data_IF_087409892640
#
_entry.id   IF_087409892640
#
_cell.length_a   1.000
_cell.length_b   1.000
_cell.length_c   1.000
_cell.angle_alpha   90.00
_cell.angle_beta   90.00
_cell.angle_gamma   90.00
#
_symmetry.space_group_name_H-M   'P 1'
#
loop_
_entity.id
_entity.type
_entity.pdbx_description
1 polymer ?
#
# COMPACT_ATOMS: atom_id res chain seq x y z
N UNK A 1 -37.91 26.61 -46.79
CA UNK A 1 -38.16 25.42 -46.07
C UNK A 1 -38.06 24.93 -45.13
N UNK A 2 -38.82 24.09 -44.69
CA UNK A 2 -39.71 24.27 -43.18
C UNK A 2 -39.17 22.92 -42.82
N UNK A 3 -38.31 22.38 -41.55
CA UNK A 3 -37.75 21.72 -41.17
C UNK A 3 -38.50 20.89 -40.15
N UNK A 4 -38.41 19.66 -40.70
CA UNK A 4 -39.36 18.69 -40.13
C UNK A 4 -39.53 18.60 -38.25
N UNK A 5 -40.24 18.46 -37.88
CA UNK A 5 -40.44 18.24 -36.07
C UNK A 5 -39.50 16.87 -35.59
N UNK A 6 -39.40 17.15 -34.28
CA UNK A 6 -38.38 15.64 -33.98
C UNK A 6 -39.86 14.57 -33.27
N UNK A 7 -39.10 13.35 -33.40
CA UNK A 7 -39.98 12.46 -32.80
C UNK A 7 -40.48 12.39 -31.79
N UNK A 8 -41.52 11.85 -31.19
CA UNK A 8 -41.61 11.88 -29.56
C UNK A 8 -41.58 10.99 -28.63
N UNK A 9 -41.81 11.05 -27.36
CA UNK A 9 -41.17 10.17 -26.37
C UNK A 9 -42.45 9.16 -26.27
N UNK A 10 -41.81 7.85 -26.68
CA UNK A 10 -42.77 6.93 -25.87
C UNK A 10 -42.91 6.54 -24.67
N UNK A 11 -43.89 6.22 -24.26
CA UNK A 11 -44.45 5.95 -22.69
C UNK A 11 -44.08 4.59 -21.94
N UNK A 12 -43.56 4.63 -20.98
CA UNK A 12 -43.17 3.73 -19.84
C UNK A 12 -44.38 2.56 -19.49
N UNK A 13 -43.93 1.45 -19.85
CA UNK A 13 -45.39 0.44 -18.90
C UNK A 13 -45.08 0.51 -17.31
N UNK A 14 -46.04 0.44 -16.56
CA UNK A 14 -46.58 0.14 -15.70
C UNK A 14 -46.28 -1.00 -14.94
N UNK A 15 -45.39 -1.22 -14.37
CA UNK A 15 -45.40 -2.37 -13.19
C UNK A 15 -46.73 -3.03 -12.54
N UNK A 16 -47.14 -4.05 -12.84
CA UNK A 16 -48.43 -4.29 -11.96
C UNK A 16 -47.85 -4.49 -10.09
N UNK A 17 -49.11 -4.45 -9.26
CA UNK A 17 -48.63 -4.24 -7.72
C UNK A 17 -48.54 -5.08 -7.52
N UNK A 18 -48.28 -5.72 -6.17
CA UNK A 18 -48.50 -6.70 -5.03
C UNK A 18 -49.62 -6.73 -4.59
N UNK A 19 -50.42 -7.72 -3.90
CA UNK A 19 -51.66 -7.77 -2.87
C UNK A 19 -50.83 -7.26 -1.05
N UNK A 20 -51.60 -6.24 -0.83
CA UNK A 20 -51.53 -6.12 0.75
C UNK A 20 -52.18 -7.30 1.17
N UNK A 21 -51.70 -7.84 2.71
CA UNK A 21 -52.41 -8.22 3.31
C UNK A 21 -52.48 -7.93 4.55
N UNK A 22 -53.30 -8.46 5.31
CA UNK A 22 -54.33 -7.69 6.35
C UNK A 22 -53.98 -8.31 7.72
N UNK A 23 -53.95 -7.26 8.59
CA UNK A 23 -54.08 -7.41 9.59
C UNK A 23 -54.73 -8.36 11.06
N UNK A 24 -54.37 -9.24 11.34
CA UNK A 24 -55.54 -9.76 12.07
C UNK A 24 -54.63 -11.16 13.05
N UNK A 25 -55.17 -11.25 14.30
CA UNK A 25 -55.26 -12.67 14.82
C UNK A 25 -54.24 -12.57 16.18
N UNK A 26 -54.36 -12.43 17.81
CA UNK A 26 -53.65 -12.52 18.41
C UNK A 26 -53.66 -14.05 18.86
N UNK A 27 -52.64 -15.13 19.37
CA UNK A 27 -52.57 -16.35 19.79
C UNK A 27 -51.80 -16.51 20.82
N UNK A 28 -52.09 -16.70 22.31
CA UNK A 28 -51.37 -16.91 23.39
C UNK A 28 -50.37 -17.80 23.25
N UNK A 29 -49.11 -18.06 23.03
CA UNK A 29 -48.30 -19.18 23.20
C UNK A 29 -48.06 -19.17 24.81
N UNK A 30 -47.46 -20.50 25.10
CA UNK A 30 -47.64 -20.73 26.51
C UNK A 30 -45.85 -20.84 27.00
N UNK A 31 -46.15 -20.05 27.86
CA UNK A 31 -44.60 -20.31 29.12
C UNK A 31 -44.05 -21.31 29.05
N UNK A 32 -42.67 -21.09 28.78
CA UNK A 32 -41.60 -22.56 29.13
C UNK A 32 -40.51 -21.95 30.46
N UNK A 33 -40.19 -23.12 30.95
CA UNK A 33 -39.40 -22.91 32.11
C UNK A 33 -38.15 -21.68 32.27
N UNK A 34 -37.85 -20.89 33.70
CA UNK A 34 -36.74 -20.56 33.24
C UNK A 34 -35.47 -21.15 33.00
N UNK A 35 -34.18 -20.65 32.48
CA UNK A 35 -32.77 -20.76 32.55
C UNK A 35 -31.92 -19.70 32.88
N UNK A 36 -30.61 -20.39 33.70
CA UNK A 36 -30.48 -19.51 34.51
C UNK A 36 -29.85 -18.27 33.90
N UNK A 37 -29.52 -17.41 34.75
CA UNK A 37 -28.72 -15.98 34.24
C UNK A 37 -27.32 -16.18 34.30
N UNK A 38 -26.58 -16.18 33.28
CA UNK A 38 -25.12 -15.66 33.20
C UNK A 38 -24.40 -14.81 33.80
N UNK A 39 -24.07 -14.97 35.21
CA UNK A 39 -23.03 -14.29 36.35
C UNK A 39 -21.92 -13.95 35.54
N UNK A 40 -21.96 -12.65 35.79
CA UNK A 40 -21.34 -11.44 35.02
C UNK A 40 -19.54 -11.79 35.52
N UNK A 41 -19.09 -11.57 34.85
CA UNK A 41 -17.40 -11.91 35.44
C UNK A 41 -17.13 -10.40 36.24
N UNK A 42 -16.11 -11.43 37.44
CA UNK A 42 -15.77 -10.79 38.33
C UNK A 42 -14.24 -9.40 37.27
N UNK A 43 -14.28 -7.87 38.55
CA UNK A 43 -13.61 -7.07 38.00
C UNK A 43 -12.05 -7.09 38.09
N UNK A 44 -11.65 -6.31 36.98
CA UNK A 44 -10.33 -6.32 37.02
C UNK A 44 -9.66 -5.61 37.87
N UNK A 45 -9.00 -5.98 38.63
CA UNK A 45 -8.54 -4.90 39.90
C UNK A 45 -7.25 -3.45 39.43
N UNK A 46 -7.77 -2.74 39.84
CA UNK A 46 -7.17 -1.42 39.62
C UNK A 46 -5.73 -1.38 39.37
N UNK A 47 -4.94 -0.86 38.57
CA UNK A 47 -3.40 -0.80 38.48
C UNK A 47 -2.50 -0.19 39.54
N UNK A 48 -1.80 -0.35 40.07
CA UNK A 48 -0.82 0.06 41.19
C UNK A 48 -0.19 1.08 40.55
N UNK A 49 -0.20 2.74 40.69
CA UNK A 49 0.10 4.00 40.59
C UNK A 49 1.88 3.68 40.44
N UNK A 50 2.19 4.75 39.59
CA UNK A 50 4.15 4.42 39.77
C UNK A 50 4.12 5.68 40.70
N UNK A 51 4.98 5.75 41.44
CA UNK A 51 5.58 6.71 42.63
C UNK A 51 5.70 7.73 42.10
N UNK A 52 5.55 9.14 42.75
CA UNK A 52 5.78 10.72 41.70
C UNK A 52 7.72 10.80 42.35
N UNK A 53 8.47 11.00 41.51
CA UNK A 53 9.98 11.39 41.90
C UNK A 53 10.18 12.19 42.69
N UNK A 54 10.96 12.67 43.86
CA UNK A 54 11.13 14.03 45.39
C UNK A 54 10.78 15.01 44.64
N UNK A 55 10.08 15.70 45.23
CA UNK A 55 10.24 17.70 44.50
C UNK A 55 11.69 17.56 45.63
N UNK A 56 12.26 18.54 44.67
CA UNK A 56 13.29 19.72 45.39
C UNK A 56 12.84 21.20 45.60
N UNK A 57 13.70 21.69 46.50
CA UNK A 57 12.59 23.36 46.91
C UNK A 57 12.43 24.11 46.36
N UNK A 58 11.45 25.42 46.17
CA UNK A 58 11.64 27.18 46.09
C UNK A 58 12.40 27.72 45.79
N UNK A 59 12.22 28.87 44.37
CA UNK A 59 12.96 29.88 44.45
C UNK A 59 12.92 30.55 43.28
N UNK A 60 13.41 31.83 43.31
CA UNK A 60 12.34 32.80 41.85
C UNK A 60 13.25 32.95 41.03
N UNK A 61 12.88 33.61 39.78
CA UNK A 61 13.55 34.88 39.09
C UNK A 61 14.81 35.16 39.08
N UNK A 62 15.88 35.39 38.37
CA UNK A 62 16.58 36.40 37.36
C UNK A 62 17.71 36.09 36.69
N UNK A 63 18.00 36.17 35.72
CA UNK A 63 19.08 37.46 34.46
C UNK A 63 20.21 35.96 34.20
N UNK A 64 20.36 36.13 33.00
CA UNK A 64 21.52 35.42 32.18
C UNK A 64 23.12 35.51 32.91
N UNK A 65 24.10 34.56 32.97
CA UNK A 65 24.99 34.83 33.66
C UNK A 65 26.27 35.97 32.83
N UNK A 66 26.82 36.39 33.15
CA UNK A 66 27.95 37.52 32.66
C UNK A 66 28.84 36.79 31.47
N UNK A 67 29.20 37.12 30.80
CA UNK A 67 30.65 36.44 29.69
C UNK A 67 31.83 37.00 30.44
N UNK A 68 33.02 35.78 30.46
CA UNK A 68 34.29 36.14 31.02
C UNK A 68 34.97 36.83 29.99
N UNK A 69 36.03 37.47 30.70
CA UNK A 69 36.63 38.67 30.12
C UNK A 69 37.69 38.22 28.45
N UNK A 70 37.41 39.26 27.81
CA UNK A 70 38.58 39.27 26.47
C UNK A 70 39.86 39.55 27.05
N UNK A 71 40.62 38.75 27.11
CA UNK A 71 41.91 38.67 27.11
C UNK A 71 43.08 38.76 26.04
N UNK A 72 43.06 39.95 25.11
CA UNK A 72 43.68 40.00 24.17
C UNK A 72 45.31 39.82 23.89
N UNK A 73 45.52 39.57 22.23
CA UNK A 73 47.31 39.54 22.74
C UNK A 73 47.49 38.22 21.83
N UNK A 74 48.21 38.19 20.62
CA UNK A 74 48.32 39.38 19.61
C UNK A 74 48.93 39.00 18.36
N UNK A 75 49.30 39.80 17.31
CA UNK A 75 49.98 39.78 16.08
C UNK A 75 49.79 38.76 15.07
N UNK A 76 49.17 38.99 14.28
CA UNK A 76 49.77 38.08 12.92
C UNK A 76 48.20 39.19 11.68
N UNK A 77 48.50 40.34 11.44
CA UNK A 77 48.43 41.06 10.52
C UNK A 77 48.51 40.56 9.17
N UNK A 78 47.15 40.70 8.08
CA UNK A 78 47.20 41.02 6.86
C UNK A 78 46.45 40.37 5.70
N UNK A 79 45.86 39.39 6.47
CA UNK A 79 45.14 38.75 5.17
C UNK A 79 43.30 38.17 5.56
N UNK A 80 42.64 38.32 6.66
CA UNK A 80 41.46 37.31 7.25
C UNK A 80 40.50 38.43 7.05
N UNK A 81 41.05 39.75 7.31
CA UNK A 81 39.87 41.22 6.93
C UNK A 81 39.54 41.36 6.00
N UNK A 82 40.14 40.72 4.85
CA UNK A 82 39.74 41.07 3.59
C UNK A 82 38.83 40.28 2.74
N UNK A 83 38.41 38.75 3.42
CA UNK A 83 38.05 37.70 3.13
C UNK A 83 36.46 37.75 3.93
N UNK A 84 36.31 38.44 4.43
CA UNK A 84 35.05 38.52 5.16
C UNK A 84 34.26 39.32 4.50
N UNK A 85 34.31 40.44 4.02
CA UNK A 85 33.45 41.42 2.95
C UNK A 85 33.01 40.53 1.85
N UNK A 86 33.93 39.80 1.27
CA UNK A 86 33.72 39.16 0.44
C UNK A 86 33.10 37.97 0.31
N UNK A 87 32.89 36.92 1.25
CA UNK A 87 32.13 35.93 2.08
C UNK A 87 30.94 36.56 1.76
N UNK A 88 30.67 37.66 2.69
CA UNK A 88 29.33 38.46 3.35
C UNK A 88 28.36 38.89 1.81
N UNK A 89 29.42 39.56 0.62
CA UNK A 89 29.10 40.01 -0.58
C UNK A 89 28.35 38.32 -1.24
N UNK A 90 28.93 37.62 -1.08
CA UNK A 90 28.75 36.17 -1.72
C UNK A 90 27.53 35.58 -1.30
N UNK A 91 27.42 35.55 -0.15
CA UNK A 91 26.24 35.11 0.61
C UNK A 91 24.82 36.06 0.57
N UNK A 92 25.33 37.47 0.49
CA UNK A 92 24.31 38.44 -0.06
C UNK A 92 24.00 38.46 -1.19
N UNK A 93 24.51 38.26 -2.32
CA UNK A 93 24.03 38.35 -3.25
C UNK A 93 23.65 36.63 -3.89
N UNK A 94 24.26 35.70 -3.12
CA UNK A 94 23.41 34.51 -3.13
C UNK A 94 22.23 34.29 -2.66
N UNK A 95 21.87 34.70 -1.16
CA UNK A 95 20.47 35.06 -0.79
C UNK A 95 19.76 36.53 -1.81
N UNK A 96 20.25 37.12 -2.34
CA UNK A 96 19.68 38.28 -3.14
C UNK A 96 18.91 37.75 -4.40
N UNK A 97 19.94 37.02 -5.30
CA UNK A 97 19.78 36.10 -6.39
C UNK A 97 18.66 35.02 -5.90
N UNK A 98 18.67 34.14 -4.65
CA UNK A 98 17.48 33.45 -4.43
C UNK A 98 16.26 34.01 -4.03
N UNK A 99 15.83 35.12 -3.43
CA UNK A 99 14.84 35.65 -3.39
C UNK A 99 14.38 36.43 -4.57
N UNK A 100 15.82 36.87 -5.46
CA UNK A 100 15.10 37.24 -6.96
C UNK A 100 14.74 36.42 -7.77
N UNK A 101 15.20 35.23 -7.67
CA UNK A 101 14.54 34.03 -8.47
C UNK A 101 13.25 33.18 -7.85
N UNK A 102 12.93 33.96 -6.65
CA UNK A 102 11.71 33.32 -5.81
C UNK A 102 10.42 34.43 -5.90
N UNK A 103 11.16 35.47 -6.44
CA UNK A 103 10.11 36.62 -6.00
C UNK A 103 9.27 36.84 -7.66
N UNK A 104 9.69 36.16 -8.83
CA UNK A 104 9.62 36.37 -10.04
C UNK A 104 9.30 35.66 -10.71
N UNK A 105 8.89 34.56 -10.30
CA UNK A 105 8.34 33.07 -10.63
C UNK A 105 7.26 32.74 -9.49
N UNK A 106 6.14 32.24 -9.62
CA UNK A 106 5.28 32.05 -8.71
C UNK A 106 5.25 30.19 -8.23
N UNK A 107 6.83 29.38 -8.61
CA UNK A 107 6.69 28.22 -7.72
C UNK A 107 7.47 28.18 -7.09
N UNK A 108 7.88 28.75 -6.52
CA UNK A 108 9.23 28.79 -5.17
C UNK A 108 8.40 27.68 -4.32
N UNK A 109 7.55 26.91 -4.29
CA UNK A 109 7.25 25.32 -3.29
C UNK A 109 7.53 24.68 -3.70
N UNK A 110 7.66 24.06 -5.51
CA UNK A 110 8.65 23.29 -5.98
C UNK A 110 9.94 23.59 -5.79
N UNK A 111 10.45 24.16 -5.64
CA UNK A 111 11.72 24.36 -5.77
C UNK A 111 12.15 24.25 -4.34
N UNK A 112 11.38 24.14 -3.01
CA UNK A 112 11.86 23.91 -2.03
C UNK A 112 11.36 22.09 -1.65
N UNK A 113 10.54 21.72 -1.77
CA UNK A 113 9.92 20.71 -2.42
C UNK A 113 11.45 19.75 -2.50
N UNK A 114 11.60 20.33 -4.05
CA UNK A 114 12.91 19.17 -4.24
C UNK A 114 14.99 19.43 -3.82
N UNK A 115 14.67 20.35 -2.12
CA UNK A 115 15.64 20.54 -1.82
C UNK A 115 15.38 20.08 -0.33
N UNK A 116 14.13 19.40 -0.07
CA UNK A 116 13.94 18.62 1.22
C UNK A 116 13.97 16.99 0.82
N UNK A 117 14.04 16.98 -0.67
CA UNK A 117 14.59 15.78 -0.88
C UNK A 117 16.22 15.16 -0.46
N UNK A 118 15.69 14.90 0.70
CA UNK A 118 17.32 14.01 0.45
C UNK A 118 17.18 12.90 -0.63
N UNK A 119 17.65 12.81 -1.82
CA UNK A 119 17.38 11.62 -2.74
C UNK A 119 18.55 10.95 -2.06
N UNK A 120 17.54 9.87 -1.74
CA UNK A 120 18.10 8.34 -1.13
C UNK A 120 17.96 7.72 -2.45
N UNK A 121 19.35 7.52 -2.60
CA UNK A 121 19.06 6.50 -3.91
C UNK A 121 18.82 5.07 -3.28
N UNK A 122 17.62 4.25 -4.43
CA UNK A 122 17.57 3.16 -4.30
C UNK A 122 18.63 2.43 -5.04
N UNK A 123 19.21 1.45 -4.10
CA UNK A 123 20.66 0.49 -4.79
C UNK A 123 19.85 -0.48 -6.19
N UNK A 124 18.75 -0.57 -6.67
CA UNK A 124 18.58 -1.91 -6.84
C UNK A 124 18.32 -0.59 -8.64
N UNK A 125 18.39 -1.68 -9.37
CA UNK A 125 18.24 -1.45 -10.93
C UNK A 125 17.81 -2.15 -11.64
N UNK A 126 16.96 -2.03 -12.60
CA UNK A 126 15.90 -2.86 -13.59
C UNK A 126 16.70 -4.07 -14.18
N UNK A 127 16.40 -5.32 -13.86
CA UNK A 127 16.72 -6.61 -14.09
C UNK A 127 17.53 -7.52 -13.17
N UNK A 128 17.67 -6.14 -11.40
CA UNK A 128 17.87 -7.20 -10.59
C UNK A 128 16.72 -7.89 -9.83
N UNK A 129 17.57 -9.20 -8.85
CA UNK A 129 16.30 -9.92 -8.30
C UNK A 129 16.44 -9.63 -6.90
N UNK A 130 14.81 -9.98 -6.59
CA UNK A 130 14.63 -9.06 -5.22
C UNK A 130 14.13 -10.79 -4.57
N UNK A 131 14.59 -10.63 -3.00
CA UNK A 131 14.31 -11.42 -2.14
C UNK A 131 12.17 -11.86 -1.98
N UNK A 132 11.97 -12.61 -1.71
CA UNK A 132 10.33 -12.82 -1.73
C UNK A 132 9.47 -12.05 -0.44
N UNK A 133 10.43 -11.99 0.44
CA UNK A 133 9.94 -11.26 1.48
C UNK A 133 10.14 -9.93 1.36
N UNK A 134 9.86 -9.23 0.93
CA UNK A 134 9.46 -7.26 0.64
C UNK A 134 8.98 -7.15 1.94
N UNK A 135 8.49 -7.39 2.96
CA UNK A 135 7.62 -6.93 4.07
C UNK A 135 8.24 -5.36 5.20
N UNK A 136 9.14 -4.66 4.40
CA UNK A 136 9.33 -3.53 5.05
C UNK A 136 8.69 -2.57 3.74
N UNK A 137 7.62 -1.76 4.09
CA UNK A 137 7.40 -0.33 3.44
C UNK A 137 8.78 0.20 4.20
N UNK A 138 9.54 0.37 3.30
CA UNK A 138 10.93 0.79 3.43
C UNK A 138 11.16 2.58 3.29
N UNK A 139 10.85 3.48 4.53
CA UNK A 139 10.84 4.85 4.75
C UNK A 139 12.14 5.01 4.08
N UNK A 140 11.23 6.52 3.33
CA UNK A 140 13.49 6.69 2.45
C UNK A 140 14.10 7.71 3.64
N UNK A 141 14.13 7.40 5.15
CA UNK A 141 15.05 7.99 5.62
C UNK A 141 16.04 6.79 5.64
N UNK A 142 16.25 5.91 5.68
CA UNK A 142 17.47 4.98 5.05
C UNK A 142 18.11 5.41 3.85
N UNK A 143 19.25 5.67 4.14
CA UNK A 143 20.50 6.04 3.08
C UNK A 143 20.13 5.27 1.77
N UNK A 144 19.69 3.84 2.33
CA UNK A 144 19.41 2.91 1.03
C UNK A 144 18.33 2.26 1.64
N UNK A 145 16.95 2.12 1.47
CA UNK A 145 16.08 1.58 1.67
C UNK A 145 15.72 0.14 0.80
N UNK A 146 16.33 0.31 -0.41
CA UNK A 146 16.44 -1.40 -0.94
C UNK A 146 17.53 -1.43 -0.26
N UNK A 147 18.58 -1.72 0.73
CA UNK A 147 19.56 -2.40 0.99
C UNK A 147 19.43 -3.64 1.67
N UNK A 148 19.88 -4.82 1.08
CA UNK A 148 19.48 -6.57 1.53
C UNK A 148 18.10 -6.80 0.49
N UNK A 149 17.31 -6.01 0.12
CA UNK A 149 16.30 -6.88 -0.75
C UNK A 149 16.86 -7.42 -1.80
N UNK A 150 17.92 -7.06 -2.54
CA UNK A 150 18.33 -8.05 -4.02
C UNK A 150 19.39 -9.14 -3.05
N UNK A 151 19.01 -9.68 -4.14
CA UNK A 151 20.08 -11.02 -4.38
C UNK A 151 20.44 -11.90 -5.86
N UNK A 152 21.03 -12.67 -6.04
CA UNK A 152 21.78 -13.26 -7.04
C UNK A 152 20.67 -13.91 -7.31
N UNK A 153 19.78 -13.54 -8.66
CA UNK A 153 18.84 -14.06 -9.46
C UNK A 153 18.64 -15.96 -9.76
N UNK A 154 20.00 -16.15 -9.78
CA UNK A 154 19.84 -17.97 -9.76
C UNK A 154 20.17 -18.62 -8.35
N UNK A 155 19.60 -17.68 -7.46
CA UNK A 155 20.25 -18.16 -5.74
C UNK A 155 18.12 -18.98 -5.43
N UNK A 156 18.27 -19.00 -4.09
CA UNK A 156 17.60 -20.23 -4.12
C UNK A 156 16.08 -19.26 -3.38
N UNK A 157 16.91 -18.17 -2.86
CA UNK A 157 16.01 -16.83 -1.96
C UNK A 157 15.27 -15.78 -2.85
N UNK A 158 16.07 -15.69 -4.43
CA UNK A 158 15.72 -14.95 -5.22
C UNK A 158 13.99 -15.33 -5.55
N UNK A 159 13.42 -14.41 -5.72
CA UNK A 159 11.65 -14.17 -5.95
C UNK A 159 11.59 -13.31 -6.87
N UNK A 160 11.74 -12.48 -7.33
CA UNK A 160 11.26 -11.41 -8.04
C UNK A 160 12.40 -10.71 -9.45
N UNK A 161 11.97 -10.41 -9.95
CA UNK A 161 12.87 -9.53 -10.83
C UNK A 161 12.02 -8.47 -10.74
N UNK A 162 12.89 -6.90 -11.26
CA UNK A 162 12.79 -5.96 -11.28
C UNK A 162 12.75 -5.57 -12.93
N UNK A 163 11.52 -5.22 -13.23
CA UNK A 163 11.33 -4.77 -14.74
C UNK A 163 11.47 -3.29 -14.86
N UNK A 164 11.10 -2.63 -13.64
CA UNK A 164 11.36 -1.06 -14.17
C UNK A 164 11.25 -0.66 -12.46
N UNK A 165 12.40 0.54 -12.93
CA UNK A 165 12.53 1.29 -11.82
C UNK A 165 11.77 2.75 -12.12
N UNK A 166 10.69 3.35 -10.91
CA UNK A 166 10.26 4.56 -11.34
C UNK A 166 10.30 5.42 -10.26
N UNK A 167 11.49 6.66 -10.74
CA UNK A 167 12.59 7.50 -9.81
C UNK A 167 10.78 8.82 -9.74
N UNK A 168 10.89 9.23 -8.44
CA UNK A 168 9.73 10.32 -8.28
C UNK A 168 8.53 10.13 -8.90
N UNK A 169 7.82 9.30 -8.70
CA UNK A 169 6.37 8.94 -9.30
C UNK A 169 5.57 10.05 -8.74
N UNK A 170 4.18 10.40 -9.37
CA UNK A 170 3.25 11.33 -8.95
C UNK A 170 2.19 10.29 -8.43
N UNK A 171 2.80 9.43 -6.72
CA UNK A 171 2.13 9.04 -6.20
C UNK A 171 2.65 8.87 -4.58
N UNK A 172 1.40 8.98 -3.77
CA UNK A 172 1.23 9.27 -2.46
C UNK A 172 0.97 7.60 -1.85
N UNK A 173 1.55 7.88 -0.71
CA UNK A 173 1.29 6.98 0.55
C UNK A 173 0.67 7.88 1.87
N UNK A 174 -0.10 7.31 2.46
CA UNK A 174 -0.93 7.62 3.55
C UNK A 174 -0.29 7.59 4.76
N UNK A 175 -0.85 7.89 6.05
CA UNK A 175 0.03 8.01 7.42
C UNK A 175 0.06 6.28 7.72
N UNK A 176 -0.60 5.65 6.96
CA UNK A 176 -0.18 3.93 7.41
C UNK A 176 0.73 3.42 6.27
N UNK A 177 1.33 3.85 5.47
CA UNK A 177 2.09 3.95 4.03
C UNK A 177 1.44 3.28 3.21
N UNK A 178 0.04 3.46 3.33
CA UNK A 178 -0.94 2.69 2.19
C UNK A 178 -1.27 3.89 1.19
N UNK A 179 -1.11 3.04 -0.23
CA UNK A 179 -0.84 4.33 -1.04
C UNK A 179 -1.95 4.77 -1.20
N UNK A 180 -2.50 6.30 -1.86
CA UNK A 180 -3.69 6.90 -1.58
C UNK A 180 -4.71 6.33 -3.09
N UNK A 181 -4.08 6.16 -3.90
CA UNK A 181 -4.40 5.86 -4.92
C UNK A 181 -3.48 4.90 -6.06
N UNK A 182 -4.19 4.22 -7.29
CA UNK A 182 -3.58 3.04 -7.64
C UNK A 182 -3.07 3.47 -9.18
N UNK A 183 -3.52 4.56 -9.61
CA UNK A 183 -3.88 5.48 -10.95
C UNK A 183 -2.21 5.04 -11.54
N UNK A 184 -1.38 5.23 -10.61
CA UNK A 184 0.15 5.59 -11.21
C UNK A 184 1.30 4.43 -11.24
N UNK A 185 0.25 3.42 -10.14
CA UNK A 185 0.88 2.03 -10.16
C UNK A 185 0.54 1.47 -11.70
N UNK A 186 -0.94 1.67 -11.81
CA UNK A 186 -1.30 0.75 -12.97
C UNK A 186 -0.75 1.26 -14.56
N UNK A 187 -0.38 2.84 -14.58
CA UNK A 187 0.38 3.42 -16.03
C UNK A 187 1.74 2.71 -15.46
N UNK A 188 2.32 2.87 -14.78
CA UNK A 188 4.09 2.53 -14.27
C UNK A 188 4.13 1.04 -14.69
N UNK A 189 3.46 0.41 -14.22
CA UNK A 189 3.93 -1.35 -13.51
C UNK A 189 2.67 -2.09 -14.42
N UNK A 190 1.34 -1.10 -15.38
CA UNK A 190 0.21 -1.96 -16.07
C UNK A 190 -0.71 -2.74 -14.97
N UNK A 191 -1.44 -2.92 -15.42
CA UNK A 191 -2.63 -3.31 -14.93
C UNK A 191 -2.78 -4.84 -13.94
N UNK A 192 -1.74 -5.64 -14.97
CA UNK A 192 -1.71 -6.71 -14.15
C UNK A 192 -0.60 -6.70 -13.08
N UNK A 193 -0.04 -6.21 -12.37
CA UNK A 193 0.64 -5.79 -11.47
C UNK A 193 0.02 -5.72 -10.47
N UNK A 194 -0.93 -5.10 -10.74
CA UNK A 194 -1.94 -4.77 -9.42
C UNK A 194 -3.12 -5.73 -9.11
N UNK A 195 -3.26 -6.46 -10.19
CA UNK A 195 -4.72 -7.05 -10.34
C UNK A 195 -4.60 -9.00 -10.56
N UNK A 196 -3.32 -9.14 -10.98
CA UNK A 196 -2.84 -10.46 -11.75
C UNK A 196 -3.62 -10.89 -13.02
N UNK A 197 -3.72 -12.23 -13.35
CA UNK A 197 -4.23 -12.64 -14.33
C UNK A 197 -3.82 -14.14 -14.48
N UNK A 198 -5.23 -15.06 -14.87
CA UNK A 198 -5.03 -16.15 -14.58
C UNK A 198 -3.76 -16.36 -15.84
N UNK A 199 -3.72 -17.64 -15.44
CA UNK A 199 -2.72 -18.43 -16.17
C UNK A 199 -0.97 -17.54 -16.11
N UNK A 200 -1.01 -16.04 -16.53
CA UNK A 200 0.10 -15.78 -15.99
C UNK A 200 0.89 -15.61 -14.81
N UNK A 201 2.14 -15.25 -15.01
CA UNK A 201 3.09 -15.04 -13.82
C UNK A 201 3.04 -14.13 -12.80
N UNK A 202 2.88 -14.28 -11.65
CA UNK A 202 2.69 -13.15 -10.90
C UNK A 202 3.48 -12.05 -11.11
N UNK A 203 2.89 -10.69 -11.40
CA UNK A 203 3.46 -9.07 -10.93
C UNK A 203 2.78 -8.45 -9.98
N UNK A 204 3.67 -7.59 -9.69
CA UNK A 204 3.88 -7.16 -8.08
C UNK A 204 4.55 -5.46 -8.27
N UNK A 205 4.20 -4.73 -7.30
CA UNK A 205 4.88 -3.43 -7.23
C UNK A 205 5.57 -3.66 -5.53
N UNK A 206 6.69 -2.64 -5.51
CA UNK A 206 7.21 -2.32 -4.54
C UNK A 206 7.09 -0.81 -4.79
N UNK A 207 7.14 -0.54 -3.64
CA UNK A 207 7.45 1.70 -3.21
C UNK A 207 7.97 1.46 -2.11
N UNK A 208 8.94 2.75 -2.41
CA UNK A 208 9.41 3.62 -1.06
C UNK A 208 9.10 4.69 -0.79
N UNK A 209 8.60 5.62 0.54
CA UNK A 209 8.20 6.86 0.29
C UNK A 209 8.64 7.16 1.25
N UNK A 210 8.44 8.50 1.01
CA UNK A 210 9.15 9.66 2.43
C UNK A 210 7.66 9.51 3.31
N UNK A 211 7.90 9.02 5.05
CA UNK A 211 7.22 9.38 5.84
C UNK A 211 6.84 10.72 5.95
N UNK A 212 7.45 11.62 5.76
CA UNK A 212 7.62 13.18 6.14
C UNK A 212 6.45 13.77 5.02
N UNK A 213 5.51 13.19 4.75
CA UNK A 213 4.45 14.12 3.53
C UNK A 213 4.02 12.82 2.77
N UNK A 214 4.13 12.14 2.85
CA UNK A 214 3.63 10.24 1.69
C UNK A 214 4.76 10.45 0.15
N UNK A 215 5.19 11.08 0.04
CA UNK A 215 5.47 10.74 -1.48
C UNK A 215 6.96 9.61 -1.55
N UNK A 216 5.81 9.07 -2.71
CA UNK A 216 6.40 7.82 -2.87
C UNK A 216 8.13 7.97 -3.90
N UNK A 217 9.43 7.93 -3.80
CA UNK A 217 10.58 7.90 -4.27
C UNK A 217 10.73 6.92 -4.92
N UNK A 218 10.80 5.88 -4.99
CA UNK A 218 11.08 5.00 -5.71
C UNK A 218 9.62 4.10 -5.85
N UNK A 219 8.84 3.49 -7.08
CA UNK A 219 8.45 2.50 -7.22
C UNK A 219 9.37 1.48 -8.41
N UNK A 220 8.90 0.27 -8.01
CA UNK A 220 9.20 -0.92 -8.51
C UNK A 220 8.43 -1.71 -8.73
N UNK A 221 8.51 -2.27 -10.62
CA UNK A 221 7.28 -3.08 -11.17
C UNK A 221 7.97 -4.25 -10.89
N UNK A 222 7.41 -5.38 -10.66
CA UNK A 222 7.89 -6.75 -10.38
C UNK A 222 7.50 -7.94 -10.67
N UNK A 223 8.21 -8.30 -11.29
CA UNK A 223 7.58 -9.72 -11.97
C UNK A 223 8.30 -11.45 -10.85
N UNK A 224 7.31 -12.32 -10.74
CA UNK A 224 8.07 -13.68 -9.78
C UNK A 224 9.03 -13.62 -11.03
N UNK A 225 10.09 -14.47 -10.49
CA UNK A 225 10.99 -15.66 -11.39
C UNK A 225 10.24 -16.67 -11.35
N UNK A 226 9.81 -17.27 -12.42
CA UNK A 226 8.97 -18.47 -13.07
C UNK A 226 9.65 -19.54 -12.37
N UNK A 227 10.05 -20.05 -11.20
CA UNK A 227 11.31 -21.04 -11.16
C UNK A 227 10.42 -22.11 -9.69
N UNK A 228 10.33 -23.00 -9.73
CA UNK A 228 9.54 -24.29 -8.88
C UNK A 228 10.30 -23.44 -7.64
N UNK A 229 9.21 -23.78 -6.21
CA UNK A 229 9.73 -23.56 -5.10
C UNK A 229 10.03 -25.21 -4.82
N UNK A 230 10.47 -24.89 -3.15
CA UNK A 230 10.58 -26.36 -2.58
C UNK A 230 9.67 -27.55 -2.96
N UNK A 231 8.15 -26.89 -3.25
CA UNK A 231 7.31 -27.93 -2.96
C UNK A 231 7.10 -28.06 -4.89
N UNK A 232 7.56 -27.86 -5.60
CA UNK A 232 7.78 -27.85 -7.40
C UNK A 232 6.24 -26.81 -7.67
N UNK A 233 6.07 -25.95 -6.85
CA UNK A 233 5.01 -24.93 -7.19
C UNK A 233 5.96 -23.55 -7.59
N UNK A 234 4.70 -22.79 -8.48
CA UNK A 234 5.21 -21.76 -9.73
C UNK A 234 4.50 -20.52 -9.10
N UNK A 235 4.86 -19.33 -9.20
CA UNK A 235 4.29 -18.11 -8.74
C UNK A 235 3.85 -17.80 -9.86
N UNK A 236 2.17 -18.60 -10.47
CA UNK A 236 1.60 -18.48 -11.49
C UNK A 236 0.20 -18.36 -10.67
N UNK A 237 -0.45 -17.30 -11.34
CA UNK A 237 -1.68 -17.52 -11.24
C UNK A 237 -2.53 -18.73 -11.77
N UNK A 238 -3.36 -19.95 -10.92
CA UNK A 238 -3.56 -20.66 -11.94
C UNK A 238 -4.94 -20.63 -12.77
N UNK A 239 -4.73 -20.91 -13.70
CA UNK A 239 -6.33 -21.24 -14.53
C UNK A 239 -7.00 -22.27 -14.47
N UNK A 240 -8.29 -22.43 -15.23
CA UNK A 240 -9.18 -23.75 -15.66
C UNK A 240 -8.42 -25.45 -15.76
N UNK A 241 -8.29 -25.76 -14.82
CA UNK A 241 -7.54 -27.35 -15.35
C UNK A 241 -6.13 -27.78 -14.86
N UNK A 242 -5.40 -26.26 -13.63
CA UNK A 242 -4.05 -25.90 -13.09
C UNK A 242 -4.52 -26.78 -11.82
N UNK A 243 -3.50 -27.14 -11.14
CA UNK A 243 -3.30 -27.94 -9.39
C UNK A 243 -2.82 -26.66 -8.87
N UNK A 244 -3.00 -26.67 -7.59
CA UNK A 244 -2.37 -25.44 -6.83
C UNK A 244 -2.46 -26.55 -5.34
N UNK A 245 -0.94 -25.91 -4.88
CA UNK A 245 -0.82 -26.52 -3.53
C UNK A 245 -1.89 -25.66 -2.75
N UNK A 246 -1.04 -25.74 -1.58
CA UNK A 246 -2.04 -24.93 -0.13
C UNK A 246 -1.86 -23.64 -0.48
N UNK A 247 -0.95 -23.20 -0.99
CA UNK A 247 -0.99 -21.57 -0.62
C UNK A 247 -1.38 -20.70 -2.09
N UNK A 248 -1.92 -21.72 -2.84
CA UNK A 248 -2.62 -21.19 -4.28
C UNK A 248 -1.56 -21.15 -5.51
N UNK A 249 -0.50 -21.48 -5.33
CA UNK A 249 0.69 -21.83 -5.92
C UNK A 249 0.35 -22.67 -7.55
N UNK A 250 0.54 -22.42 -8.79
CA UNK A 250 0.44 -23.57 -9.62
C UNK A 250 1.34 -24.42 -9.48
N UNK A 251 0.90 -25.81 -9.76
CA UNK A 251 1.52 -26.74 -9.09
C UNK A 251 1.73 -28.25 -10.05
N UNK A 252 2.40 -29.04 -10.74
CA UNK A 252 2.24 -30.38 -11.35
C UNK A 252 1.02 -31.07 -10.73
N UNK A 253 0.26 -31.57 -11.21
CA UNK A 253 -1.26 -32.57 -10.26
C UNK A 253 -1.13 -33.92 -9.85
N UNK A 254 0.12 -33.81 -10.88
CA UNK A 254 1.11 -35.71 -10.00
C UNK A 254 1.76 -35.48 -8.69
N UNK A 255 2.44 -34.07 -8.23
CA UNK A 255 3.47 -33.94 -6.99
C UNK A 255 2.28 -33.92 -5.51
N UNK A 256 2.90 -34.68 -5.23
CA UNK A 256 2.41 -34.65 -4.02
C UNK A 256 2.08 -33.36 -2.90
N UNK A 257 2.37 -32.67 -3.05
CA UNK A 257 1.86 -30.83 -2.99
C UNK A 257 1.04 -30.42 -3.26
N UNK A 258 0.40 -30.78 -4.38
CA UNK A 258 -0.88 -30.42 -5.32
C UNK A 258 -2.68 -31.20 -4.65
N UNK A 259 -2.48 -30.05 -4.07
CA UNK A 259 -3.55 -30.46 -3.52
C UNK A 259 -5.00 -30.19 -3.75
N UNK A 260 -5.17 -29.06 -4.49
CA UNK A 260 -6.49 -29.15 -5.20
C UNK A 260 -6.25 -28.88 -7.13
N UNK A 261 -7.38 -28.68 -7.58
CA UNK A 261 -7.50 -28.64 -8.76
C UNK A 261 -8.57 -27.32 -9.02
N UNK A 262 -8.27 -26.43 -10.41
CA UNK A 262 -9.32 -25.26 -9.91
C UNK A 262 -10.00 -25.80 -11.56
N UNK A 263 -11.22 -25.61 -10.92
CA UNK A 263 -12.38 -26.36 -12.31
C UNK A 263 -12.92 -24.87 -12.67
N UNK A 264 -13.22 -23.50 -12.32
CA UNK A 264 -13.57 -22.73 -13.15
C UNK A 264 -12.69 -21.23 -12.43
N UNK A 265 -12.58 -20.71 -13.33
CA UNK A 265 -12.32 -19.14 -13.32
C UNK A 265 -13.08 -17.84 -13.94
N UNK A 266 -13.20 -16.82 -13.27
CA UNK A 266 -14.10 -16.03 -14.05
C UNK A 266 -13.01 -14.53 -13.53
N UNK A 267 -12.94 -13.50 -14.56
CA UNK A 267 -12.87 -12.71 -14.57
C UNK A 267 -13.53 -11.72 -14.40
N UNK A 268 -13.56 -10.23 -13.73
CA UNK A 268 -14.36 -9.18 -13.08
C UNK A 268 -13.66 -7.59 -13.96
N UNK A 269 -14.39 -7.45 -14.97
CA UNK A 269 -13.94 -6.16 -15.52
C UNK A 269 -15.68 -5.25 -15.51
N UNK A 270 -16.05 -4.26 -14.99
CA UNK A 270 -14.82 -3.89 -13.78
C UNK A 270 -14.74 -4.58 -12.35
N UNK A 271 -13.72 -4.41 -11.62
CA UNK A 271 -13.46 -5.22 -10.70
C UNK A 271 -14.61 -4.78 -9.30
N UNK A 272 -14.93 -6.00 -8.26
CA UNK A 272 -15.97 -6.24 -7.37
C UNK A 272 -15.09 -5.26 -6.05
N UNK A 273 -15.76 -4.40 -5.46
CA UNK A 273 -15.76 -4.29 -4.00
C UNK A 273 -15.48 -5.37 -3.33
N UNK A 274 -14.97 -5.53 -2.46
CA UNK A 274 -14.90 -6.73 -1.47
C UNK A 274 -16.17 -6.96 -0.48
N UNK A 275 -16.42 -5.60 0.23
CA UNK A 275 -17.27 -5.28 1.34
C UNK A 275 -18.69 -5.93 0.51
N UNK A 276 -18.94 -5.82 -0.97
CA UNK A 276 -20.18 -6.74 -1.63
C UNK A 276 -19.83 -7.77 -2.10
N UNK A 277 -18.78 -8.70 -2.42
CA UNK A 277 -18.32 -10.00 -2.98
C UNK A 277 -18.85 -11.10 -1.68
N UNK A 278 -19.57 -12.36 -2.49
CA UNK A 278 -20.03 -13.32 -1.70
C UNK A 278 -19.46 -14.35 -2.18
N UNK A 279 -18.44 -14.87 -1.25
CA UNK A 279 -17.98 -15.93 -1.59
C UNK A 279 -18.86 -16.77 -2.12
N UNK A 280 -19.71 -17.40 -1.39
CA UNK A 280 -20.76 -18.32 -1.53
C UNK A 280 -21.66 -18.36 -2.63
N UNK A 281 -21.94 -17.07 -3.53
CA UNK A 281 -22.41 -17.06 -4.65
C UNK A 281 -21.61 -17.02 -6.07
N UNK A 282 -20.33 -16.31 -5.83
CA UNK A 282 -19.61 -16.29 -6.70
C UNK A 282 -19.36 -17.54 -7.75
N UNK A 283 -18.97 -17.05 -9.19
CA UNK A 283 -19.20 -18.61 -10.16
C UNK A 283 -20.38 -19.05 -9.75
N UNK A 284 -21.68 -19.09 -9.31
CA UNK A 284 -22.67 -19.76 -8.88
C UNK A 284 -22.51 -20.73 -8.49
N UNK A 285 -21.82 -20.37 -6.97
CA UNK A 285 -21.53 -20.84 -5.41
C UNK A 285 -20.38 -22.58 -6.12
N UNK A 286 -19.66 -22.13 -7.30
CA UNK A 286 -19.00 -23.46 -7.20
C UNK A 286 -19.10 -24.62 -7.32
N UNK A 287 -20.58 -24.75 -8.22
CA UNK A 287 -21.19 -26.27 -8.06
C UNK A 287 -20.36 -27.57 -8.50
N UNK A 288 -19.43 -27.48 -8.68
CA UNK A 288 -18.15 -28.85 -9.09
C UNK A 288 -17.25 -29.17 -8.12
N UNK A 289 -17.19 -27.92 -7.54
CA UNK A 289 -16.19 -27.58 -6.27
C UNK A 289 -16.80 -28.04 -5.10
N UNK A 290 -15.57 -28.83 -4.44
CA UNK A 290 -15.30 -28.92 -2.59
C UNK A 290 -15.46 -27.84 -1.81
N UNK A 291 -15.54 -26.69 -2.38
CA UNK A 291 -15.04 -25.41 -1.87
C UNK A 291 -15.48 -24.23 -1.96
N UNK A 292 -15.52 -23.06 -1.71
CA UNK A 292 -16.21 -21.60 -1.82
C UNK A 292 -15.03 -21.01 -2.62
N UNK A 293 -15.67 -19.53 -3.49
CA UNK A 293 -14.68 -19.06 -4.17
C UNK A 293 -13.87 -18.74 -3.61
N UNK A 294 -11.85 -18.93 -4.40
CA UNK A 294 -11.32 -18.14 -3.67
C UNK A 294 -10.92 -16.92 -4.78
N UNK A 295 -11.24 -15.41 -4.10
CA UNK A 295 -11.20 -14.02 -5.10
C UNK A 295 -9.58 -14.47 -5.52
N UNK A 296 -9.03 -13.50 -6.38
CA UNK A 296 -8.10 -13.01 -7.15
C UNK A 296 -8.16 -11.26 -6.56
N UNK A 297 -7.82 -10.87 -5.27
CA UNK A 297 -7.55 -9.53 -4.59
C UNK A 297 -6.77 -8.94 -5.53
N UNK A 298 -6.43 -7.64 -5.97
CA UNK A 298 -5.52 -7.05 -6.37
C UNK A 298 -4.89 -6.08 -5.36
N UNK A 299 -3.75 -5.45 -5.27
CA UNK A 299 -3.21 -4.50 -4.27
C UNK A 299 -4.40 -3.06 -4.40
N UNK A 300 -4.74 -3.05 -4.95
CA UNK A 300 -6.16 -1.82 -4.76
C UNK A 300 -7.21 -2.23 -3.75
N UNK A 301 -7.31 -3.68 -3.16
CA UNK A 301 -8.13 -4.11 -1.95
C UNK A 301 -9.55 -4.62 -3.14
N UNK A 302 -9.24 -4.44 -4.25
CA UNK A 302 -10.78 -4.96 -5.13
C UNK A 302 -10.24 -6.17 -6.04
N UNK A 303 -11.49 -6.95 -5.68
CA UNK A 303 -11.62 -8.30 -6.45
C UNK A 303 -11.30 -8.13 -8.00
N UNK A 304 -10.54 -9.06 -8.91
CA UNK A 304 -10.32 -8.93 -9.92
C UNK A 304 -10.90 -9.77 -10.80
N UNK A 305 -10.73 -11.27 -10.22
CA UNK A 305 -11.41 -12.72 -10.39
C UNK A 305 -11.59 -13.38 -9.26
N UNK A 306 -12.06 -14.75 -9.48
CA UNK A 306 -11.97 -15.84 -8.68
C UNK A 306 -12.19 -16.87 -9.12
N UNK A 307 -11.89 -17.74 -8.52
CA UNK A 307 -11.97 -19.37 -8.92
C UNK A 307 -12.62 -20.42 -7.89
N UNK A 308 -13.36 -21.33 -8.61
CA UNK A 308 -13.27 -22.28 -7.71
C UNK A 308 -12.36 -23.72 -7.79
N UNK A 309 -12.09 -24.44 -6.83
CA UNK A 309 -11.15 -25.58 -6.34
C UNK A 309 -11.96 -27.03 -6.22
N UNK A 310 -11.69 -27.95 -6.47
CA UNK A 310 -11.74 -29.03 -5.99
C UNK A 310 -10.04 -29.77 -5.10
N UNK A 311 -10.76 -30.76 -4.19
CA UNK A 311 -10.04 -31.41 -3.92
C UNK A 311 -8.93 -32.61 -5.17
N UNK A 312 -7.65 -32.14 -5.44
CA UNK A 312 -6.68 -33.03 -6.41
C UNK A 312 -6.91 -34.58 -5.67
N UNK A 313 -7.66 -35.64 -6.14
CA UNK A 313 -8.07 -36.79 -5.98
C UNK A 313 -7.20 -37.83 -6.47
#
# INVERSE_FOLDING_TARGET
MTYPPPPGYGQQPQQPGYPQQQPGGYAPQPQQPGYGQPSQPPGYGQQPGYPPPPGTPGGPYGAPPPMPPSGGGGGGGGLVWKIVPAILVVLGLGIWFVIRLVANDGDAGNALDDITDSDTSASVAEGDCLIEDLTSTTTSTDTDPTAGLTAECDAAESYWTVNKVVDDPDLRADSLGELEDYVGVETECGAVALRGAFGEVWQSYFYVYDWDGGKVDYLLCLTAIEKENANGALPVTPTTGDCTDGDGLKIDCSAAGALYIVEETEAYDPPVEEASWDYTTALGGCPNSGYYATSLMGGDGLIWGAYCSSDNA
#
